data_IF_899666536756
#
_entry.id   IF_899666536756
#
_cell.length_a   1.000
_cell.length_b   1.000
_cell.length_c   1.000
_cell.angle_alpha   90.00
_cell.angle_beta   90.00
_cell.angle_gamma   90.00
#
_symmetry.space_group_name_H-M   'P 1'
#
loop_
_entity.id
_entity.type
_entity.pdbx_description
1 polymer ?
#
# COMPACT_ATOMS: atom_id res chain seq x y z
N UNK A 1 12.54 7.72 -6.89
CA UNK A 1 11.35 7.46 -5.69
C UNK A 1 11.51 8.52 -5.02
N UNK A 2 9.52 8.47 -4.65
CA UNK A 2 9.35 9.56 -4.22
C UNK A 2 8.56 9.07 -2.36
N UNK A 3 9.10 9.40 -1.23
CA UNK A 3 9.15 9.04 0.12
C UNK A 3 8.27 10.30 0.61
N UNK A 4 7.02 10.13 0.76
CA UNK A 4 6.58 11.12 1.82
C UNK A 4 5.93 10.80 3.11
N UNK A 5 6.19 11.42 3.86
CA UNK A 5 6.23 11.55 5.72
C UNK A 5 5.76 12.10 6.72
N UNK A 6 4.89 12.78 7.15
CA UNK A 6 4.53 13.72 8.17
C UNK A 6 5.71 13.97 9.48
N UNK A 7 6.64 13.16 9.56
CA UNK A 7 7.69 13.00 10.60
C UNK A 7 9.08 13.42 9.75
N UNK A 8 9.72 14.24 10.24
CA UNK A 8 11.34 14.19 9.61
C UNK A 8 11.90 13.01 10.25
N UNK A 9 12.14 12.94 11.38
CA UNK A 9 12.92 11.95 11.88
C UNK A 9 12.54 10.79 11.34
N UNK A 10 11.59 10.27 10.75
CA UNK A 10 11.58 8.79 10.14
C UNK A 10 11.90 8.60 8.75
N UNK A 11 11.79 10.41 8.06
CA UNK A 11 13.02 10.68 7.15
C UNK A 11 14.57 10.41 6.87
N UNK A 12 14.97 10.89 8.51
CA UNK A 12 16.23 11.18 8.50
C UNK A 12 16.78 9.88 8.83
N UNK A 13 15.96 9.01 9.67
CA UNK A 13 16.16 7.53 9.44
C UNK A 13 16.47 6.77 8.34
N UNK A 14 15.36 6.88 7.26
CA UNK A 14 15.35 5.75 5.73
C UNK A 14 16.45 6.41 5.28
N UNK A 15 16.92 8.02 5.30
CA UNK A 15 18.45 8.45 4.74
C UNK A 15 19.83 7.74 4.97
N UNK A 16 19.47 7.99 6.64
CA UNK A 16 20.81 7.08 7.33
C UNK A 16 20.48 5.55 6.93
N UNK A 17 20.03 5.17 6.82
CA UNK A 17 19.66 3.66 6.42
C UNK A 17 19.99 3.53 4.75
N UNK A 18 19.79 4.17 4.24
CA UNK A 18 19.75 4.18 2.62
C UNK A 18 21.52 4.13 2.41
N UNK A 19 22.08 4.74 3.19
CA UNK A 19 23.65 5.47 3.26
C UNK A 19 24.26 3.81 3.92
N UNK A 20 23.68 3.66 4.93
CA UNK A 20 24.56 2.69 5.22
C UNK A 20 24.19 1.28 4.69
N UNK A 21 23.51 1.00 3.66
CA UNK A 21 23.09 0.36 2.77
C UNK A 21 23.79 0.19 1.40
N UNK A 22 24.68 1.32 1.27
CA UNK A 22 25.59 1.73 0.09
C UNK A 22 24.27 1.84 -1.02
N UNK A 23 23.17 2.41 -0.83
CA UNK A 23 22.10 2.72 -1.82
C UNK A 23 22.32 3.64 -2.73
N UNK A 24 22.46 3.30 -4.10
CA UNK A 24 22.63 4.23 -5.63
C UNK A 24 21.33 4.78 -5.84
N UNK A 25 20.03 4.38 -5.41
CA UNK A 25 18.55 4.59 -5.53
C UNK A 25 18.53 5.96 -5.41
N UNK A 26 17.91 7.26 -6.20
CA UNK A 26 17.59 8.45 -5.51
C UNK A 26 16.54 8.32 -4.76
N UNK A 27 16.44 8.68 -3.67
CA UNK A 27 15.43 8.93 -2.91
C UNK A 27 15.18 10.12 -2.55
N UNK A 28 13.41 10.96 -3.12
CA UNK A 28 13.12 12.07 -2.83
C UNK A 28 12.26 12.09 -1.48
N UNK A 29 12.94 12.49 -0.18
CA UNK A 29 12.32 12.48 1.12
C UNK A 29 11.48 13.85 0.98
N UNK A 30 10.46 13.48 1.13
CA UNK A 30 8.78 14.89 1.15
C UNK A 30 8.57 14.96 2.98
N UNK A 31 8.79 15.95 3.56
CA UNK A 31 8.00 16.55 4.89
C UNK A 31 6.69 16.61 4.38
N UNK A 32 5.63 16.09 4.53
CA UNK A 32 4.14 16.39 4.30
C UNK A 32 3.17 15.47 5.19
N UNK A 33 1.94 16.47 5.26
CA UNK A 33 0.72 15.99 5.73
C UNK A 33 -0.20 16.04 5.41
N UNK A 34 -0.38 17.45 4.26
CA UNK A 34 -1.74 18.40 3.76
C UNK A 34 -1.37 17.35 2.13
N UNK A 35 -3.06 16.42 2.16
CA UNK A 35 -3.43 15.71 1.52
C UNK A 35 -3.50 16.34 0.08
N UNK A 36 -3.29 17.42 -0.36
CA UNK A 36 -3.57 18.53 -1.64
C UNK A 36 -2.09 18.42 -2.22
N UNK A 37 -0.92 18.54 -1.09
CA UNK A 37 0.30 18.62 -1.69
C UNK A 37 0.54 17.16 -2.64
N UNK A 38 -0.16 15.75 -1.50
CA UNK A 38 0.59 14.39 -2.00
C UNK A 38 -0.92 14.12 -3.85
N UNK A 39 -1.98 14.93 -3.46
CA UNK A 39 -2.45 14.64 -5.30
C UNK A 39 -1.54 15.48 -6.00
N UNK A 40 -0.91 16.59 -5.99
CA UNK A 40 0.20 17.10 -6.46
C UNK A 40 1.29 16.27 -6.94
N UNK A 41 1.74 15.74 -5.58
CA UNK A 41 3.08 14.60 -5.88
C UNK A 41 2.31 13.53 -7.10
N UNK A 42 1.56 12.99 -6.42
CA UNK A 42 1.13 11.90 -7.51
C UNK A 42 0.59 12.43 -9.38
N UNK A 43 0.41 13.57 -9.23
CA UNK A 43 -0.44 13.76 -10.85
C UNK A 43 1.16 14.38 -11.57
N UNK A 44 2.08 14.66 -10.77
CA UNK A 44 3.52 14.59 -11.80
C UNK A 44 4.03 13.31 -12.08
N UNK A 45 3.47 12.17 -11.35
CA UNK A 45 4.33 10.80 -11.54
C UNK A 45 4.25 10.07 -13.19
N UNK A 46 5.30 9.73 -13.72
CA UNK A 46 4.82 8.82 -14.95
C UNK A 46 4.05 8.12 -15.21
N UNK A 47 3.25 7.75 -16.39
CA UNK A 47 2.42 7.04 -16.86
C UNK A 47 3.30 5.68 -16.28
N UNK A 48 2.59 4.60 -15.49
CA UNK A 48 3.41 3.14 -15.10
C UNK A 48 3.49 3.25 -13.71
N UNK A 49 3.79 4.60 -13.20
CA UNK A 49 4.50 4.53 -12.19
C UNK A 49 3.33 3.76 -10.91
N UNK A 50 3.82 3.04 -9.36
CA UNK A 50 3.56 2.35 -8.86
C UNK A 50 3.12 4.04 -7.39
N UNK A 51 1.70 3.55 -7.01
CA UNK A 51 1.87 4.77 -5.81
C UNK A 51 1.14 3.91 -4.79
N UNK A 52 1.89 3.72 -3.73
CA UNK A 52 1.43 3.21 -2.57
C UNK A 52 1.07 3.97 -1.44
N UNK A 53 -0.28 3.57 -0.54
CA UNK A 53 -0.31 3.95 0.84
C UNK A 53 0.28 3.13 1.79
N UNK A 54 1.31 3.57 2.33
CA UNK A 54 2.48 2.63 3.07
C UNK A 54 1.96 3.45 4.59
N UNK A 55 1.02 4.28 4.82
CA UNK A 55 0.43 4.64 6.12
C UNK A 55 -0.98 4.16 6.93
N UNK A 56 -0.55 4.30 7.73
CA UNK A 56 -2.13 3.58 8.72
C UNK A 56 -3.06 4.39 8.18
N UNK A 57 -3.36 5.01 7.30
CA UNK A 57 -4.99 6.04 7.03
C UNK A 57 -5.74 5.50 6.27
N UNK A 58 -6.64 5.08 6.52
CA UNK A 58 -7.62 4.35 6.24
C UNK A 58 -7.97 2.81 6.95
N UNK A 59 -6.93 2.59 7.88
CA UNK A 59 -6.83 1.37 8.70
C UNK A 59 -6.86 2.15 10.30
N UNK A 60 -5.94 2.46 10.52
CA UNK A 60 -5.38 2.84 12.21
C UNK A 60 -6.00 4.63 12.14
N UNK A 61 -6.20 5.12 11.35
CA UNK A 61 -6.73 6.43 11.42
C UNK A 61 -7.42 6.47 10.40
N UNK A 62 -8.87 7.85 10.20
CA UNK A 62 -9.34 7.28 9.33
C UNK A 62 -9.32 8.82 8.08
N UNK A 63 -10.18 8.54 6.64
CA UNK A 63 -9.68 8.92 5.99
C UNK A 63 -8.44 8.78 4.49
N UNK A 64 -7.77 9.22 4.17
CA UNK A 64 -7.10 8.95 3.13
C UNK A 64 -5.66 9.72 2.67
N UNK A 65 -4.47 9.18 2.47
CA UNK A 65 -3.71 10.57 2.17
C UNK A 65 -3.89 11.32 0.58
N UNK A 66 -4.45 11.42 -0.02
CA UNK A 66 -4.97 12.06 -1.51
C UNK A 66 -6.27 12.13 -1.02
N UNK A 67 -6.74 13.03 -1.85
CA UNK A 67 -8.42 13.86 -1.72
C UNK A 67 -8.65 13.16 -2.61
N UNK A 68 -10.39 13.03 -2.76
CA UNK A 68 -11.11 12.44 -4.23
C UNK A 68 -10.96 13.63 -5.70
N UNK A 69 -9.96 14.37 -5.49
CA UNK A 69 -9.78 15.16 -6.74
C UNK A 69 -8.02 14.62 -7.21
N UNK A 70 -7.35 14.14 -6.27
CA UNK A 70 -5.99 13.11 -6.64
C UNK A 70 -6.11 12.33 -7.89
N UNK A 71 -5.51 12.71 -8.75
CA UNK A 71 -5.43 11.89 -9.78
C UNK A 71 -3.93 10.92 -10.00
N UNK A 72 -4.33 9.41 -10.16
CA UNK A 72 -3.56 8.29 -10.49
C UNK A 72 -3.19 8.71 -11.88
N UNK A 73 -1.35 8.27 -11.45
CA UNK A 73 -0.36 8.38 -12.62
C UNK A 73 -1.52 6.76 -13.67
N UNK A 74 -1.62 7.40 -15.43
CA UNK A 74 -2.31 6.22 -16.18
C UNK A 74 -1.19 5.04 -16.11
N UNK A 75 -1.82 4.28 -16.63
CA UNK A 75 -1.24 2.53 -16.73
C UNK A 75 -0.57 2.11 -15.45
N UNK A 76 -1.08 2.62 -14.24
CA UNK A 76 -0.13 2.71 -12.74
C UNK A 76 -0.82 1.47 -11.95
N UNK A 77 0.00 1.51 -11.17
CA UNK A 77 -0.38 0.50 -9.82
C UNK A 77 -0.65 1.79 -8.59
N UNK A 78 -1.88 1.32 -8.01
CA UNK A 78 -2.30 2.08 -7.10
C UNK A 78 -2.16 0.44 -6.00
N UNK A 79 -1.47 1.04 -5.19
CA UNK A 79 -1.54 0.01 -3.98
C UNK A 79 -2.07 0.32 -2.01
N UNK A 80 -2.86 0.52 -2.10
CA UNK A 80 -3.23 -0.05 -0.54
C UNK A 80 -2.75 -0.53 0.41
N UNK A 81 -1.62 -0.78 1.14
CA UNK A 81 -1.14 -1.64 1.99
C UNK A 81 -2.13 -2.08 3.26
N UNK A 82 -3.07 -0.99 3.46
CA UNK A 82 -3.85 -1.77 4.36
C UNK A 82 -4.68 -2.57 3.68
N UNK A 83 -5.41 -3.63 4.50
CA UNK A 83 -6.50 -4.92 4.10
C UNK A 83 -7.82 -5.15 4.89
N UNK A 84 -7.78 -3.68 5.91
CA UNK A 84 -9.52 -4.07 6.68
C UNK A 84 -9.31 -2.37 7.28
N UNK A 85 -10.03 -1.77 7.61
CA UNK A 85 -11.00 -0.72 7.74
C UNK A 85 -11.64 -0.20 6.45
N UNK A 86 -11.55 1.26 6.96
CA UNK A 86 -12.05 1.92 5.85
C UNK A 86 -11.36 2.47 4.17
N UNK A 87 -10.33 2.18 4.29
CA UNK A 87 -9.82 1.56 3.14
C UNK A 87 -9.72 2.86 1.90
N UNK A 88 -10.10 3.97 2.05
CA UNK A 88 -10.42 5.40 1.27
C UNK A 88 -9.23 5.71 0.02
N UNK A 89 -8.27 5.01 0.56
CA UNK A 89 -7.04 5.41 -0.90
C UNK A 89 -7.80 4.63 -1.72
N UNK A 90 -7.91 2.75 -1.50
CA UNK A 90 -8.24 1.99 -2.32
C UNK A 90 -9.65 1.79 -3.13
N UNK A 91 -10.72 3.01 -2.53
CA UNK A 91 -11.56 3.12 -3.16
C UNK A 91 -11.33 4.71 -4.06
N UNK A 92 -10.78 5.26 -3.66
CA UNK A 92 -10.79 6.31 -4.73
C UNK A 92 -9.84 5.91 -5.81
N UNK A 93 -8.78 4.64 -5.85
CA UNK A 93 -8.04 4.07 -6.98
C UNK A 93 -9.19 3.23 -7.90
N UNK A 94 -10.00 2.32 -7.15
CA UNK A 94 -11.06 2.22 -7.88
C UNK A 94 -11.80 2.46 -8.66
N UNK A 95 -12.70 4.06 -8.25
CA UNK A 95 -13.20 4.54 -9.20
C UNK A 95 -12.49 5.17 -10.40
N UNK A 96 -10.98 5.57 -10.19
CA UNK A 96 -10.37 5.90 -11.58
C UNK A 96 -10.09 4.66 -12.33
N UNK A 97 -9.64 3.34 -11.82
CA UNK A 97 -9.36 2.15 -12.74
C UNK A 97 -9.47 2.29 -13.86
N UNK A 98 -11.01 1.88 -14.63
CA UNK A 98 -11.27 1.90 -15.97
C UNK A 98 -10.75 3.15 -16.73
N UNK A 99 -10.83 4.55 -16.28
CA UNK A 99 -10.47 5.20 -17.16
C UNK A 99 -9.14 5.89 -17.00
N UNK A 100 -8.48 5.23 -16.38
CA UNK A 100 -6.70 5.74 -16.27
C UNK A 100 -6.18 4.05 -16.26
N UNK A 101 -6.42 2.84 -16.53
CA UNK A 101 -5.87 1.94 -16.95
C UNK A 101 -5.01 1.35 -15.63
N UNK A 102 -5.37 1.51 -14.43
CA UNK A 102 -5.01 1.31 -12.91
C UNK A 102 -5.11 -0.41 -12.81
N UNK A 103 -4.34 -0.89 -12.16
CA UNK A 103 -4.07 -1.74 -11.68
C UNK A 103 -4.39 -1.59 -10.08
N UNK A 104 -5.33 -1.90 -9.50
CA UNK A 104 -5.99 -1.84 -7.87
C UNK A 104 -5.18 -3.01 -7.34
N UNK A 105 -4.63 -3.07 -6.13
CA UNK A 105 -4.13 -3.71 -5.13
C UNK A 105 -4.23 -3.00 -3.86
N UNK A 106 -5.23 -4.61 -3.10
CA UNK A 106 -4.98 -4.41 -1.17
C UNK A 106 -4.08 -4.94 -0.85
N UNK A 107 -3.61 -4.86 0.61
CA UNK A 107 -2.68 -5.41 1.35
C UNK A 107 -3.61 -6.82 1.79
N UNK A 108 -3.97 -7.56 1.39
CA UNK A 108 -4.20 -8.62 1.84
C UNK A 108 -3.75 -9.79 1.96
N UNK A 109 -3.09 -10.13 0.88
CA UNK A 109 -2.22 -10.87 0.16
C UNK A 109 -0.35 -10.66 0.78
N UNK A 110 -0.16 -9.40 1.13
CA UNK A 110 1.13 -9.05 1.57
C UNK A 110 0.63 -9.31 2.84
N UNK A 111 -0.30 -8.96 3.81
CA UNK A 111 -0.62 -9.45 5.24
C UNK A 111 -0.08 -11.17 5.16
N UNK A 112 -0.57 -11.84 4.25
CA UNK A 112 -0.59 -13.37 4.37
C UNK A 112 0.64 -13.55 4.04
N UNK A 113 1.36 -13.04 3.40
CA UNK A 113 3.21 -13.45 3.08
C UNK A 113 3.75 -12.95 4.05
N UNK A 114 3.55 -11.78 5.25
CA UNK A 114 4.47 -11.19 6.27
C UNK A 114 4.13 -12.34 7.13
N UNK A 115 2.66 -12.64 7.62
CA UNK A 115 2.50 -13.49 8.75
C UNK A 115 3.23 -15.29 8.28
N UNK A 116 2.78 -15.82 7.51
CA UNK A 116 3.61 -16.83 6.88
C UNK A 116 5.17 -17.36 7.03
N UNK A 117 5.70 -15.45 6.31
CA UNK A 117 6.91 -15.80 6.31
C UNK A 117 7.44 -15.92 8.61
N UNK A 118 6.96 -15.26 8.94
CA UNK A 118 7.21 -15.34 10.34
C UNK A 118 6.86 -16.68 11.19
N UNK A 119 6.00 -17.21 10.79
CA UNK A 119 5.49 -18.51 10.98
C UNK A 119 6.10 -19.56 10.87
N UNK A 120 6.93 -20.03 9.47
CA UNK A 120 8.05 -20.37 8.92
C UNK A 120 8.95 -20.14 9.97
N UNK A 121 9.70 -19.22 10.40
CA UNK A 121 10.54 -19.00 10.98
C UNK A 121 10.60 -19.77 12.43
N UNK A 122 9.27 -19.09 13.11
CA UNK A 122 9.17 -19.67 14.38
C UNK A 122 8.93 -21.41 14.47
N UNK A 123 8.04 -22.27 13.31
CA UNK A 123 8.18 -23.40 13.17
C UNK A 123 8.67 -23.98 12.75
N UNK A 124 10.17 -23.45 12.01
CA UNK A 124 10.92 -24.83 11.45
C UNK A 124 10.29 -25.18 10.10
N UNK A 125 9.08 -25.27 9.31
CA UNK A 125 8.72 -25.18 8.58
C UNK A 125 8.47 -24.37 7.61
N UNK A 126 9.01 -24.91 6.08
CA UNK A 126 8.59 -24.21 4.91
C UNK A 126 7.39 -24.39 4.50
N UNK A 127 6.78 -23.05 4.60
CA UNK A 127 5.39 -22.18 3.71
C UNK A 127 5.48 -21.55 2.82
N UNK A 128 5.20 -22.25 1.45
CA UNK A 128 5.79 -21.97 0.20
C UNK A 128 5.41 -23.23 -1.28
N UNK A 129 5.15 -22.34 -2.17
CA UNK A 129 4.20 -23.55 -3.28
C UNK A 129 2.59 -23.68 -2.97
N UNK A 130 2.69 -25.00 -2.71
CA UNK A 130 1.16 -25.74 -2.50
C UNK A 130 1.06 -25.51 -0.93
N UNK A 131 1.33 -25.16 -0.54
CA UNK A 131 0.73 -25.59 1.37
C UNK A 131 0.49 -23.61 1.27
N UNK A 132 1.43 -22.72 0.91
CA UNK A 132 1.19 -21.52 1.24
C UNK A 132 0.15 -20.89 0.78
N UNK A 133 -0.83 -21.91 -1.10
CA UNK A 133 -1.71 -21.86 -1.27
C UNK A 133 -3.20 -22.33 -0.76
N UNK A 134 -2.53 -23.29 -0.14
CA UNK A 134 -3.69 -23.97 0.60
C UNK A 134 -4.21 -23.41 2.05
N UNK A 135 -3.40 -22.37 2.60
CA UNK A 135 -3.35 -21.62 3.82
C UNK A 135 -3.89 -20.26 3.57
N UNK A 136 -3.41 -19.60 2.46
CA UNK A 136 -3.94 -18.81 1.91
C UNK A 136 -5.74 -18.59 1.39
N UNK A 137 -5.90 -19.83 0.76
CA UNK A 137 -7.45 -19.98 0.36
C UNK A 137 -8.29 -20.64 1.47
N UNK A 138 -7.86 -20.97 2.89
CA UNK A 138 -8.13 -21.16 4.28
C UNK A 138 -8.95 -19.42 4.87
N UNK A 139 -7.58 -19.00 4.73
CA UNK A 139 -7.40 -17.48 5.01
C UNK A 139 -8.55 -16.43 4.92
N UNK A 140 -8.87 -16.49 3.25
CA UNK A 140 -9.96 -16.13 2.55
C UNK A 140 -11.30 -15.54 2.90
N UNK A 141 -11.58 -16.97 3.60
CA UNK A 141 -12.65 -16.81 4.31
C UNK A 141 -12.98 -15.94 5.60
N UNK A 142 -11.88 -15.60 6.12
CA UNK A 142 -11.47 -15.17 7.19
C UNK A 142 -11.51 -12.88 6.38
N UNK A 143 -10.56 -12.80 5.34
CA UNK A 143 -10.64 -11.31 4.40
C UNK A 143 -12.08 -10.82 5.19
N UNK A 144 -10.90 -9.78 6.31
CA UNK A 144 -11.87 -8.61 6.17
C UNK A 144 -13.20 -7.49 5.13
N UNK A 145 -14.32 -7.72 4.70
CA UNK A 145 -15.03 -7.30 3.69
C UNK A 145 -15.57 -8.09 2.98
N UNK A 146 -15.22 -9.23 2.66
CA UNK A 146 -15.30 -10.34 2.02
C UNK A 146 -16.86 -11.13 2.22
N UNK A 147 -17.45 -10.76 3.15
CA UNK A 147 -18.89 -10.78 3.49
C UNK A 147 -20.11 -10.13 3.42
N UNK A 148 -19.64 -8.85 2.86
CA UNK A 148 -20.46 -7.86 2.62
C UNK A 148 -20.86 -8.43 0.67
N UNK A 149 -21.99 -8.98 0.74
CA UNK A 149 -22.72 -8.77 -0.58
C UNK A 149 -23.17 -7.47 -0.74
N UNK A 150 -23.79 -7.31 -1.97
CA UNK A 150 -24.50 -6.02 -2.53
C UNK A 150 -25.59 -6.07 -1.51
N UNK A 151 -25.73 -5.01 -0.72
CA UNK A 151 -26.94 -4.77 0.28
C UNK A 151 -27.22 -5.39 1.60
N UNK A 152 -27.29 -4.71 2.58
CA UNK A 152 -28.26 -4.77 4.03
C UNK A 152 -28.60 -3.14 3.87
#
# INVERSE_FOLDING_TARGET
>A
MIVVNRSQPRLDALQAMLARLGATLTVDCVLNEDPHRNDALMARLPEGSLVINATGMGKDRPGSPITDAGLFPRSGIAWEMNYRGELGFLHQAERQAAARNLRVEDGWLYFLHGWTQVISQVLQIEISGPLFARLAEIAETFRPGAGAGPGE
#
